data_IF_259491605316
#
_entry.id   IF_259491605316
#
_cell.length_a   1.000
_cell.length_b   1.000
_cell.length_c   1.000
_cell.angle_alpha   90.00
_cell.angle_beta   90.00
_cell.angle_gamma   90.00
#
_symmetry.space_group_name_H-M   'P 1'
#
loop_
_entity.id
_entity.type
_entity.pdbx_description
1 polymer ?
#
# COMPACT_ATOMS: atom_id res chain seq x y z
N UNK A 1 -27.87 2.99 -21.55
CA UNK A 1 -27.45 1.35 -20.76
C UNK A 1 -25.67 2.14 -21.14
N UNK A 2 -24.88 2.39 -20.06
CA UNK A 2 -23.34 2.88 -20.20
C UNK A 2 -22.95 2.22 -21.71
N UNK A 3 -22.20 3.02 -22.55
CA UNK A 3 -21.68 2.28 -23.42
C UNK A 3 -19.76 1.34 -23.08
N UNK A 4 -19.98 0.74 -23.88
CA UNK A 4 -18.42 0.22 -22.97
C UNK A 4 -17.05 1.05 -23.48
N UNK A 5 -17.40 2.28 -24.04
CA UNK A 5 -15.89 3.11 -24.11
C UNK A 5 -16.56 4.11 -22.93
N UNK A 6 -17.69 4.81 -22.07
CA UNK A 6 -17.28 4.91 -21.06
C UNK A 6 -17.42 3.86 -19.88
N UNK A 7 -17.99 2.92 -20.02
CA UNK A 7 -17.42 1.74 -19.01
C UNK A 7 -15.82 1.27 -18.83
N UNK A 8 -15.14 1.26 -19.45
CA UNK A 8 -13.43 1.22 -20.29
C UNK A 8 -12.78 2.21 -19.10
N UNK A 9 -13.42 3.83 -20.09
CA UNK A 9 -12.61 5.09 -19.44
C UNK A 9 -12.81 5.32 -17.74
N UNK A 10 -14.50 5.06 -17.41
CA UNK A 10 -14.28 4.82 -15.77
C UNK A 10 -13.57 3.73 -15.44
N UNK A 11 -13.49 2.63 -15.54
CA UNK A 11 -12.48 1.66 -15.22
C UNK A 11 -10.88 2.19 -14.70
N UNK A 12 -10.12 2.57 -16.16
CA UNK A 12 -9.05 3.50 -15.80
C UNK A 12 -9.18 4.56 -15.11
N UNK A 13 -10.03 5.34 -15.13
CA UNK A 13 -10.31 6.76 -13.72
C UNK A 13 -10.30 6.24 -12.22
N UNK A 14 -11.40 4.97 -12.36
CA UNK A 14 -11.43 4.49 -11.24
C UNK A 14 -9.80 3.62 -10.46
N UNK A 15 -9.70 3.05 -11.04
CA UNK A 15 -8.09 2.16 -11.41
C UNK A 15 -7.16 2.88 -10.68
N UNK A 16 -6.79 4.04 -11.66
CA UNK A 16 -5.59 4.68 -11.38
C UNK A 16 -5.82 5.57 -9.81
N UNK A 17 -7.25 6.54 -10.09
CA UNK A 17 -7.07 6.84 -8.90
C UNK A 17 -7.17 5.65 -7.42
N UNK A 18 -7.50 5.07 -7.54
CA UNK A 18 -7.51 3.54 -6.22
C UNK A 18 -5.97 3.55 -6.38
N UNK A 19 -5.24 3.10 -7.42
CA UNK A 19 -3.12 3.82 -7.11
C UNK A 19 -2.70 4.58 -6.17
N UNK A 20 -3.19 5.73 -6.92
CA UNK A 20 -3.03 6.81 -6.13
C UNK A 20 -3.19 6.94 -4.63
N UNK A 21 -4.36 6.31 -4.00
CA UNK A 21 -4.73 6.27 -2.68
C UNK A 21 -4.11 5.34 -1.86
N UNK A 22 -4.20 4.00 -2.39
CA UNK A 22 -2.96 3.17 -1.76
C UNK A 22 -1.84 3.68 -1.72
N UNK A 23 -1.08 3.96 -2.41
CA UNK A 23 0.29 5.19 -2.00
C UNK A 23 0.47 5.82 -0.73
N UNK A 24 -1.10 6.57 -1.06
CA UNK A 24 -1.49 8.14 -0.26
C UNK A 24 -1.31 7.17 1.00
N UNK A 25 -2.41 6.11 1.30
CA UNK A 25 -2.59 5.88 2.66
C UNK A 25 -0.99 4.86 3.09
N UNK A 26 -0.43 4.21 2.35
CA UNK A 26 0.99 4.14 2.95
C UNK A 26 2.42 4.62 3.27
N UNK A 27 2.14 6.25 2.48
CA UNK A 27 2.72 7.02 3.09
C UNK A 27 2.12 7.91 4.54
N UNK A 28 0.71 7.87 4.31
CA UNK A 28 0.23 8.84 5.44
C UNK A 28 0.89 7.16 7.16
N UNK A 29 0.30 6.32 6.67
CA UNK A 29 0.03 5.29 7.54
C UNK A 29 2.07 5.40 8.38
N UNK A 30 2.35 5.26 7.63
CA UNK A 30 4.66 5.17 7.87
C UNK A 30 4.99 6.26 8.39
N UNK A 31 4.39 8.03 8.14
CA UNK A 31 4.81 9.25 8.72
C UNK A 31 3.54 9.58 9.83
N UNK A 32 2.80 8.81 10.10
CA UNK A 32 2.10 9.10 11.68
C UNK A 32 2.38 8.84 12.73
N UNK A 33 2.49 9.94 13.72
CA UNK A 33 2.95 9.71 15.02
C UNK A 33 2.84 8.12 16.51
N UNK A 34 1.48 7.62 15.59
CA UNK A 34 1.40 6.41 16.00
C UNK A 34 1.84 5.27 15.17
N UNK A 35 2.52 5.35 14.17
CA UNK A 35 3.54 4.34 13.15
C UNK A 35 3.97 3.36 14.57
N UNK A 36 3.12 2.34 15.24
CA UNK A 36 4.07 1.57 15.73
C UNK A 36 4.59 0.41 14.82
N UNK A 37 5.73 0.44 14.18
CA UNK A 37 6.00 -0.95 13.26
C UNK A 37 5.54 -2.17 14.09
N UNK A 38 4.59 -2.93 13.51
CA UNK A 38 5.20 -4.09 13.83
C UNK A 38 5.92 -5.02 13.16
N UNK A 39 6.85 -4.71 14.64
CA UNK A 39 7.91 -5.72 14.27
C UNK A 39 8.19 -7.05 14.13
N UNK A 40 8.11 -7.22 12.54
CA UNK A 40 8.28 -8.64 11.97
C UNK A 40 9.23 -9.11 13.13
N UNK A 41 9.03 -10.23 13.63
CA UNK A 41 10.31 -10.83 14.79
C UNK A 41 11.28 -11.21 13.78
N UNK A 42 12.74 -10.38 13.55
CA UNK A 42 13.66 -10.90 12.63
C UNK A 42 14.14 -12.34 13.65
N UNK A 43 13.52 -13.00 13.35
CA UNK A 43 14.27 -14.42 13.79
C UNK A 43 15.54 -14.14 13.64
N UNK A 44 16.79 -13.52 14.47
CA UNK A 44 18.17 -13.64 13.96
C UNK A 44 18.68 -14.76 14.55
N UNK A 45 18.77 -15.58 13.34
CA UNK A 45 19.41 -16.83 13.42
C UNK A 45 20.65 -16.56 13.25
N UNK A 46 21.26 -17.45 14.00
CA UNK A 46 22.74 -17.28 13.79
C UNK A 46 23.95 -16.88 15.10
N UNK A 47 24.47 -18.15 15.86
CA UNK A 47 25.47 -18.08 16.28
C UNK A 47 26.65 -16.72 15.95
N UNK A 48 27.52 -16.49 17.33
CA UNK A 48 29.03 -16.32 17.58
C UNK A 48 28.94 -15.85 19.29
N UNK A 49 29.44 -16.57 19.96
CA UNK A 49 30.83 -17.27 20.31
C UNK A 49 31.67 -16.13 19.90
N UNK A 50 31.87 -15.65 21.66
CA UNK A 50 33.64 -15.58 21.70
C UNK A 50 33.27 -14.69 23.41
#
# INVERSE_FOLDING_TARGET
MISDSQLYSLAIFLGTAAMFLIVLYHFLEVNSEDHVPEEKPRAVGGKGKA
#
